data_IF_830657503165
#
_entry.id   IF_830657503165
#
_cell.length_a   1.000
_cell.length_b   1.000
_cell.length_c   1.000
_cell.angle_alpha   90.00
_cell.angle_beta   90.00
_cell.angle_gamma   90.00
#
_symmetry.space_group_name_H-M   'P 1'
#
loop_
_entity.id
_entity.type
_entity.pdbx_description
1 polymer ?
#
# COMPACT_ATOMS: atom_id res chain seq x y z
N UNK A 1 3.49 29.41 4.56
CA UNK A 1 2.54 28.44 3.56
C UNK A 1 1.47 28.43 4.35
N UNK A 2 0.72 29.73 4.31
CA UNK A 2 -0.70 29.78 5.14
C UNK A 2 -1.66 30.63 4.48
N UNK A 3 -2.14 29.75 3.20
CA UNK A 3 -3.67 29.92 3.37
C UNK A 3 -4.40 28.70 2.23
N UNK A 4 -4.89 27.75 2.63
CA UNK A 4 -5.74 27.09 2.98
C UNK A 4 -6.66 26.44 4.35
N UNK A 5 -6.82 27.10 5.03
CA UNK A 5 -6.91 26.60 5.93
C UNK A 5 -8.92 25.97 6.45
N UNK A 6 -9.58 26.64 5.45
CA UNK A 6 -10.82 26.73 5.06
C UNK A 6 -10.82 25.28 4.39
N UNK A 7 -10.31 24.81 3.51
CA UNK A 7 -10.51 23.39 2.96
C UNK A 7 -9.59 21.65 3.52
N UNK A 8 -8.89 22.36 4.22
CA UNK A 8 -7.44 21.36 4.85
C UNK A 8 -8.63 20.52 6.04
N UNK A 9 -9.56 21.03 6.71
CA UNK A 9 -9.79 20.59 7.78
C UNK A 9 -10.94 19.06 7.33
N UNK A 10 -11.66 19.43 6.12
CA UNK A 10 -12.18 18.44 5.76
C UNK A 10 -11.40 16.88 5.22
N UNK A 11 -10.22 16.87 5.09
CA UNK A 11 -9.41 15.76 4.31
C UNK A 11 -8.60 14.82 5.39
N UNK A 12 -9.03 15.15 7.00
CA UNK A 12 -8.59 13.91 7.85
C UNK A 12 -6.88 13.96 8.23
N UNK A 13 -6.24 15.25 7.38
CA UNK A 13 -4.48 14.92 7.43
C UNK A 13 -4.28 14.12 6.20
N UNK A 14 -3.32 13.99 5.92
CA UNK A 14 -2.29 13.47 4.94
C UNK A 14 -1.17 12.98 5.20
N UNK A 15 -0.77 11.29 4.64
CA UNK A 15 0.13 10.33 5.76
C UNK A 15 1.48 11.29 4.46
N UNK A 16 2.74 10.72 5.54
CA UNK A 16 3.99 11.07 4.72
C UNK A 16 4.02 10.06 3.54
N UNK A 17 4.77 10.87 2.44
CA UNK A 17 4.37 10.24 0.77
C UNK A 17 3.52 11.02 0.14
N UNK A 18 2.47 10.91 0.84
CA UNK A 18 1.01 10.60 -0.13
C UNK A 18 0.65 12.35 -0.62
N UNK A 19 -0.19 12.45 -1.22
CA UNK A 19 -0.77 13.48 -1.85
C UNK A 19 -2.14 13.18 -1.88
N UNK A 20 -3.08 14.92 -1.47
CA UNK A 20 -4.19 15.15 -1.45
C UNK A 20 -4.36 16.47 -2.44
N UNK A 21 -5.63 16.14 -3.59
CA UNK A 21 -5.81 17.75 -4.17
C UNK A 21 -6.91 18.45 -3.34
N UNK A 22 -7.28 19.81 -3.37
CA UNK A 22 -8.35 20.93 -2.91
C UNK A 22 -8.61 22.03 -4.15
N UNK A 23 -9.54 22.36 -4.13
CA UNK A 23 -10.04 23.50 -5.10
C UNK A 23 -8.78 24.81 -4.66
N UNK A 24 -8.20 25.60 -5.79
CA UNK A 24 -7.38 26.43 -5.80
C UNK A 24 -7.73 27.79 -5.02
N UNK A 25 -8.88 27.89 -4.79
CA UNK A 25 -9.57 29.48 -4.83
C UNK A 25 -8.95 30.31 -5.56
N UNK A 26 -8.63 31.23 -4.82
CA UNK A 26 -7.82 32.81 -5.41
C UNK A 26 -6.77 32.90 -5.83
N UNK A 27 -6.34 31.47 -5.92
CA UNK A 27 -4.79 31.08 -7.15
C UNK A 27 -5.13 30.92 -7.96
N UNK A 28 -4.31 31.35 -8.98
CA UNK A 28 -4.81 31.35 -10.70
C UNK A 28 -4.57 29.48 -10.85
N UNK A 29 -3.97 28.96 -10.51
CA UNK A 29 -3.82 27.61 -10.61
C UNK A 29 -5.64 27.07 -10.47
N UNK A 30 -6.04 25.75 -11.04
CA UNK A 30 -7.17 25.30 -10.99
C UNK A 30 -7.34 24.14 -9.76
N UNK A 31 -6.36 23.98 -9.26
CA UNK A 31 -6.02 23.23 -8.79
C UNK A 31 -5.06 22.78 -7.56
N UNK A 32 -4.85 22.60 -5.94
CA UNK A 32 -3.82 22.94 -5.36
C UNK A 32 -3.57 21.23 -5.20
N UNK A 33 -2.61 20.73 -5.02
CA UNK A 33 -1.96 19.32 -4.19
C UNK A 33 -1.26 19.58 -3.11
N UNK A 34 -1.73 18.91 -2.20
CA UNK A 34 -0.84 19.06 -0.83
C UNK A 34 -0.45 17.42 -0.89
N UNK A 35 1.07 17.62 -0.52
CA UNK A 35 1.61 16.59 -0.43
C UNK A 35 2.74 16.55 0.96
N UNK A 36 3.08 15.46 2.06
CA UNK A 36 3.57 15.94 3.36
C UNK A 36 5.33 14.83 2.64
N UNK A 37 6.14 15.63 2.62
CA UNK A 37 7.76 15.24 2.51
C UNK A 37 8.21 14.86 3.79
N UNK A 38 9.26 13.30 3.86
CA UNK A 38 9.66 12.99 5.13
C UNK A 38 10.66 13.86 5.63
N UNK A 39 10.73 13.46 7.34
CA UNK A 39 11.92 13.92 8.27
C UNK A 39 12.15 13.09 8.07
N UNK A 40 14.14 13.68 7.36
CA UNK A 40 15.09 12.81 7.15
C UNK A 40 16.02 12.81 8.73
N UNK A 41 16.44 11.53 8.74
CA UNK A 41 17.70 10.84 9.43
C UNK A 41 18.48 9.86 8.86
N UNK A 42 19.33 10.08 9.26
CA UNK A 42 20.59 9.16 8.50
C UNK A 42 20.26 7.76 9.00
N UNK A 43 19.50 7.38 10.29
CA UNK A 43 19.20 5.78 9.85
C UNK A 43 18.00 5.53 9.40
N UNK A 44 17.32 6.25 8.36
CA UNK A 44 16.55 6.23 7.84
C UNK A 44 16.19 6.43 6.63
N UNK A 45 17.42 6.74 5.73
CA UNK A 45 18.15 7.12 4.71
C UNK A 45 17.27 6.98 3.58
N UNK A 46 17.29 5.39 3.50
CA UNK A 46 16.39 4.43 2.31
C UNK A 46 14.54 4.75 2.78
N UNK A 47 13.91 4.72 3.32
CA UNK A 47 12.70 5.06 3.83
C UNK A 47 12.33 6.36 3.33
N UNK A 48 13.36 7.57 3.81
CA UNK A 48 13.23 9.15 3.15
C UNK A 48 13.29 9.32 2.03
N UNK A 49 14.12 8.20 1.20
CA UNK A 49 14.03 8.80 0.03
C UNK A 49 13.17 7.74 -1.06
N UNK A 50 12.54 6.52 -0.55
CA UNK A 50 11.25 6.38 -1.10
C UNK A 50 10.28 7.27 -0.63
N UNK A 51 10.06 7.66 0.32
CA UNK A 51 8.60 8.93 0.93
C UNK A 51 8.86 9.80 0.40
N UNK A 52 10.20 10.47 -0.33
CA UNK A 52 10.47 11.54 -1.27
C UNK A 52 9.77 11.10 -2.48
N UNK A 53 10.05 10.01 -3.01
CA UNK A 53 9.64 9.60 -4.63
C UNK A 53 8.27 9.53 -4.79
N UNK A 54 7.98 8.62 -3.82
CA UNK A 54 6.39 8.67 -3.53
C UNK A 54 5.38 9.89 -3.82
N UNK A 55 5.85 10.84 -2.69
CA UNK A 55 5.58 12.83 -2.81
C UNK A 55 5.33 12.79 -4.57
N UNK A 56 6.70 13.15 -5.21
CA UNK A 56 6.41 13.53 -6.54
C UNK A 56 5.60 12.47 -7.02
N UNK A 57 5.44 11.15 -6.92
CA UNK A 57 4.64 10.51 -7.91
C UNK A 57 3.35 10.34 -7.94
N UNK A 58 2.84 11.07 -6.35
CA UNK A 58 1.54 11.04 -5.96
C UNK A 58 0.55 12.17 -6.59
N UNK A 59 1.79 13.13 -6.64
CA UNK A 59 1.08 14.30 -7.03
C UNK A 59 0.92 14.35 -8.40
N UNK A 60 2.09 13.80 -9.33
CA UNK A 60 2.03 13.67 -10.83
C UNK A 60 1.06 12.44 -11.23
N UNK A 61 0.30 11.45 -10.14
CA UNK A 61 -0.79 10.53 -10.63
C UNK A 61 -1.54 11.47 -9.96
N UNK A 62 -2.53 12.33 -9.29
CA UNK A 62 -3.58 13.09 -9.07
C UNK A 62 -3.77 14.12 -10.03
N UNK A 63 -2.07 14.83 -10.53
CA UNK A 63 -2.39 15.70 -12.02
C UNK A 63 -3.65 15.11 -13.00
N UNK A 64 -2.84 13.54 -13.42
CA UNK A 64 -3.41 12.99 -14.60
C UNK A 64 -4.59 12.35 -14.01
N UNK A 65 -4.94 11.78 -12.84
CA UNK A 65 -6.18 11.35 -12.50
C UNK A 65 -7.29 12.62 -12.59
N UNK A 66 -7.46 13.75 -12.89
CA UNK A 66 -7.63 14.62 -12.63
C UNK A 66 -8.20 15.66 -14.04
N UNK A 67 -7.40 14.70 -14.73
CA UNK A 67 -7.39 15.76 -16.24
C UNK A 67 -6.83 17.05 -16.16
N UNK A 68 -5.58 17.16 -15.57
CA UNK A 68 -5.11 18.34 -15.93
C UNK A 68 -3.25 17.51 -16.45
N UNK A 69 -2.82 19.05 -17.27
CA UNK A 69 -2.10 19.12 -17.90
C UNK A 69 -0.92 19.56 -17.26
N UNK A 70 -0.56 20.27 -16.77
CA UNK A 70 0.32 20.61 -15.95
C UNK A 70 0.70 21.14 -14.65
N UNK A 71 1.66 20.84 -14.42
CA UNK A 71 2.03 20.88 -12.79
C UNK A 71 3.21 21.94 -12.30
N UNK A 72 3.04 22.57 -11.15
CA UNK A 72 4.35 23.47 -10.71
C UNK A 72 4.61 22.83 -9.27
N UNK A 73 5.97 22.22 -9.16
CA UNK A 73 6.28 21.79 -7.88
C UNK A 73 7.34 22.31 -7.10
N UNK A 74 7.64 22.51 -5.89
CA UNK A 74 8.32 23.24 -5.19
C UNK A 74 9.50 21.83 -4.33
N UNK A 75 10.22 22.37 -3.46
CA UNK A 75 11.36 21.72 -3.12
C UNK A 75 10.80 21.05 -1.58
N UNK A 76 10.06 19.64 -2.00
CA UNK A 76 9.44 19.32 -0.98
C UNK A 76 9.96 18.99 0.50
N UNK A 77 11.48 18.80 0.40
CA UNK A 77 12.41 17.94 1.22
C UNK A 77 13.00 19.84 1.68
N UNK A 78 12.10 20.48 2.55
CA UNK A 78 12.42 21.63 3.00
C UNK A 78 13.45 21.76 4.14
N UNK A 79 14.32 22.55 4.48
CA UNK A 79 15.47 23.01 5.34
C UNK A 79 15.05 22.15 6.84
N UNK A 80 13.45 22.53 7.15
CA UNK A 80 12.70 21.83 8.54
C UNK A 80 12.66 20.72 8.40
N UNK A 81 12.90 19.82 7.89
CA UNK A 81 13.35 18.34 7.42
C UNK A 81 14.31 17.43 7.67
N UNK A 82 15.56 18.90 7.88
CA UNK A 82 16.97 18.43 7.65
C UNK A 82 17.40 17.36 6.59
N UNK A 83 16.78 17.39 5.02
CA UNK A 83 16.70 16.16 4.15
C UNK A 83 18.26 17.07 3.48
N UNK A 84 19.13 15.97 3.07
CA UNK A 84 20.39 16.78 2.13
C UNK A 84 19.54 17.00 0.86
N UNK A 85 20.23 18.57 0.71
CA UNK A 85 19.21 19.31 -1.05
C UNK A 85 19.65 18.54 -1.80
N UNK A 86 21.20 17.97 -2.18
CA UNK A 86 21.23 17.68 -3.11
C UNK A 86 21.13 16.38 -3.82
N UNK A 87 21.22 15.07 -2.86
CA UNK A 87 20.19 14.13 -3.08
C UNK A 87 18.82 13.74 -2.55
N UNK A 88 18.08 15.17 -1.87
CA UNK A 88 16.75 15.08 -2.35
C UNK A 88 16.32 15.67 -3.59
N UNK A 89 17.23 16.53 -4.34
CA UNK A 89 16.62 17.00 -5.78
C UNK A 89 17.68 15.72 -6.82
N UNK A 90 18.39 14.82 -6.20
CA UNK A 90 18.02 13.97 -7.39
C UNK A 90 17.02 12.60 -7.21
N UNK A 91 16.42 12.54 -6.14
CA UNK A 91 15.07 11.72 -6.13
C UNK A 91 14.33 12.47 -7.19
N UNK A 92 14.13 13.81 -6.72
CA UNK A 92 12.79 14.65 -7.12
C UNK A 92 12.60 14.87 -8.98
N UNK A 93 13.97 14.79 -9.54
CA UNK A 93 14.12 15.01 -10.92
C UNK A 93 14.57 13.73 -11.48
N UNK A 94 15.01 12.43 -10.92
CA UNK A 94 14.78 11.16 -11.36
C UNK A 94 13.62 10.72 -11.35
N UNK A 95 12.34 11.10 -10.28
CA UNK A 95 11.51 10.62 -10.09
C UNK A 95 10.67 10.82 -11.09
N UNK A 96 10.81 12.12 -11.45
CA UNK A 96 9.60 13.35 -12.08
C UNK A 96 10.50 12.63 -13.88
N UNK A 97 11.62 11.92 -13.86
CA UNK A 97 12.12 11.72 -15.32
C UNK A 97 11.24 10.61 -16.01
N UNK A 98 11.60 9.06 -14.94
CA UNK A 98 10.78 8.26 -15.33
C UNK A 98 9.14 8.16 -15.06
N UNK A 99 8.90 9.10 -14.47
CA UNK A 99 7.07 9.19 -14.69
C UNK A 99 6.83 9.53 -16.10
N UNK A 100 7.32 10.84 -16.22
CA UNK A 100 7.36 11.33 -17.98
C UNK A 100 7.50 10.60 -18.98
N UNK A 101 8.21 9.43 -19.02
CA UNK A 101 8.86 8.25 -19.75
C UNK A 101 7.64 7.46 -19.91
N UNK A 102 7.04 7.65 -18.75
CA UNK A 102 5.90 6.29 -19.02
C UNK A 102 4.97 6.79 -19.14
N UNK A 103 4.88 7.90 -18.76
CA UNK A 103 2.93 8.45 -19.15
C UNK A 103 3.20 9.40 -20.06
N UNK A 104 4.03 8.94 -20.99
CA UNK A 104 4.20 10.02 -22.67
C UNK A 104 2.83 10.25 -23.10
N UNK A 105 2.71 11.50 -23.34
CA UNK A 105 1.67 12.66 -24.18
C UNK A 105 0.37 12.37 -22.65
N UNK A 106 0.40 12.39 -21.75
CA UNK A 106 -0.16 12.96 -20.62
C UNK A 106 -0.42 14.44 -20.13
N UNK A 107 1.27 14.56 -19.92
CA UNK A 107 1.67 15.81 -19.19
C UNK A 107 2.51 16.93 -20.28
N UNK A 108 1.84 17.97 -20.46
CA UNK A 108 2.07 18.99 -21.19
C UNK A 108 3.28 19.72 -20.47
N UNK A 109 3.50 20.10 -19.45
CA UNK A 109 4.25 20.45 -18.33
C UNK A 109 4.67 20.19 -16.67
N UNK A 110 5.53 19.86 -16.38
CA UNK A 110 6.50 20.29 -15.28
C UNK A 110 7.16 21.33 -14.96
N UNK A 111 6.77 22.24 -14.02
CA UNK A 111 8.07 23.25 -13.76
C UNK A 111 8.23 22.85 -12.19
N UNK A 112 9.42 23.46 -12.22
CA UNK A 112 10.33 22.96 -10.77
C UNK A 112 10.57 24.47 -10.22
N UNK A 113 9.37 25.37 -8.93
CA UNK A 113 9.59 25.98 -8.44
C UNK A 113 10.60 26.34 -7.25
N UNK A 114 11.42 26.65 -7.67
CA UNK A 114 13.18 26.71 -6.96
C UNK A 114 12.95 28.28 -5.86
N UNK A 115 12.80 28.18 -5.04
CA UNK A 115 12.84 29.79 -4.38
C UNK A 115 14.43 30.01 -3.91
N UNK A 116 14.94 28.75 -3.40
CA UNK A 116 16.66 29.00 -2.93
C UNK A 116 17.53 28.99 -3.64
N UNK A 117 18.70 30.00 -3.79
CA UNK A 117 19.48 30.31 -4.36
C UNK A 117 20.65 28.93 -4.69
N UNK A 118 20.78 28.08 -3.57
CA UNK A 118 21.59 27.03 -3.25
C UNK A 118 20.33 25.81 -4.04
N UNK A 119 19.36 25.95 -3.83
CA UNK A 119 18.67 24.59 -4.73
C UNK A 119 19.05 25.06 -6.41
N UNK A 120 18.50 26.45 -6.68
CA UNK A 120 18.36 26.95 -7.70
C UNK A 120 20.00 26.16 -8.69
N UNK A 121 21.33 26.32 -7.73
CA UNK A 121 22.18 25.76 -8.66
C UNK A 121 22.02 24.40 -8.48
N UNK A 122 21.95 23.68 -7.63
CA UNK A 122 21.77 22.34 -7.61
C UNK A 122 20.92 21.72 -9.52
N UNK A 123 19.86 22.04 -9.38
CA UNK A 123 19.02 21.36 -10.32
C UNK A 123 19.37 22.29 -11.59
N UNK A 124 20.17 23.13 -12.10
CA UNK A 124 20.85 23.73 -12.88
C UNK A 124 22.07 22.81 -13.58
N UNK A 125 22.76 22.01 -12.21
CA UNK A 125 23.21 20.85 -12.46
C UNK A 125 23.16 20.00 -13.08
N UNK A 126 21.90 19.44 -12.12
CA UNK A 126 21.65 18.25 -12.57
C UNK A 126 20.19 17.93 -13.32
N UNK A 127 19.34 19.02 -13.60
CA UNK A 127 18.64 18.94 -15.08
C UNK A 127 19.04 18.56 -16.15
N UNK A 128 20.24 18.71 -16.57
CA UNK A 128 20.90 18.32 -17.64
C UNK A 128 21.41 17.00 -17.90
N UNK A 129 21.52 16.79 -16.31
CA UNK A 129 22.07 14.82 -16.83
C UNK A 129 20.78 13.82 -16.99
N UNK A 130 19.65 14.54 -16.40
CA UNK A 130 18.23 13.76 -15.96
C UNK A 130 17.37 13.81 -17.41
N UNK A 131 17.64 14.82 -17.65
CA UNK A 131 16.89 15.74 -19.38
C UNK A 131 18.34 16.01 -20.42
N UNK A 132 18.80 14.85 -20.69
CA UNK A 132 19.52 15.77 -21.82
C UNK A 132 19.31 16.24 -22.99
N UNK A 133 19.87 17.29 -23.39
CA UNK A 133 19.30 17.89 -24.56
C UNK A 133 19.94 17.82 -25.66
N UNK A 134 21.06 17.25 -25.80
CA UNK A 134 22.10 16.86 -26.80
C UNK A 134 22.93 15.61 -26.18
N UNK A 135 23.40 15.48 -27.70
CA UNK A 135 24.56 14.15 -27.23
C UNK A 135 25.63 13.93 -26.47
N UNK A 136 26.06 15.26 -26.23
CA UNK A 136 27.10 15.52 -25.32
C UNK A 136 26.95 15.61 -24.64
N UNK A 137 25.67 16.27 -23.90
CA UNK A 137 24.87 16.19 -22.48
C UNK A 137 24.71 14.77 -22.05
N UNK A 138 24.38 13.66 -23.01
CA UNK A 138 24.08 12.25 -22.84
C UNK A 138 25.18 11.70 -22.31
N UNK A 139 26.25 11.65 -23.05
CA UNK A 139 27.66 11.15 -22.98
C UNK A 139 28.06 11.70 -21.50
N UNK A 140 27.88 12.94 -21.09
CA UNK A 140 28.12 13.40 -19.56
C UNK A 140 27.25 13.11 -18.39
N UNK A 141 25.94 12.70 -19.23
CA UNK A 141 24.87 12.08 -17.99
C UNK A 141 25.26 10.48 -17.41
N UNK A 142 25.84 9.80 -18.56
CA UNK A 142 26.21 8.20 -18.37
C UNK A 142 27.50 8.40 -17.55
N UNK A 143 28.66 9.29 -17.49
CA UNK A 143 29.29 9.42 -16.43
C UNK A 143 29.02 9.73 -15.25
N UNK A 144 28.28 10.75 -14.98
CA UNK A 144 28.22 12.11 -13.91
C UNK A 144 27.23 10.91 -13.00
N UNK A 145 25.94 10.18 -13.52
CA UNK A 145 24.62 10.04 -12.60
C UNK A 145 25.51 8.58 -11.78
N UNK A 146 25.00 8.67 -11.00
CA UNK A 146 24.97 7.53 -10.19
C UNK A 146 25.01 5.99 -10.47
N UNK A 147 25.64 5.20 -10.46
CA UNK A 147 25.27 3.68 -11.17
C UNK A 147 23.40 3.30 -10.60
N UNK A 148 23.04 4.12 -9.45
CA UNK A 148 21.69 3.69 -8.91
C UNK A 148 20.74 4.42 -9.42
N UNK A 149 20.53 4.31 -10.69
CA UNK A 149 19.76 5.27 -11.44
C UNK A 149 18.21 4.77 -11.36
N UNK A 150 17.72 4.26 -9.98
CA UNK A 150 16.69 4.04 -9.52
C UNK A 150 16.28 2.48 -10.03
N UNK A 151 15.20 2.14 -9.76
CA UNK A 151 14.41 1.25 -10.54
C UNK A 151 13.38 1.71 -11.57
N UNK A 152 12.33 1.19 -12.18
CA UNK A 152 11.87 1.93 -13.38
C UNK A 152 10.61 2.93 -12.45
N UNK A 153 10.37 3.03 -11.32
CA UNK A 153 9.67 4.19 -10.66
C UNK A 153 10.83 5.14 -10.03
N UNK A 154 11.63 5.42 -10.12
CA UNK A 154 12.98 6.26 -9.78
C UNK A 154 13.52 5.64 -8.41
N UNK A 155 12.93 4.71 -8.05
CA UNK A 155 13.73 4.40 -6.32
C UNK A 155 14.85 3.79 -6.43
N UNK A 156 15.58 3.60 -5.39
CA UNK A 156 16.79 3.20 -4.93
C UNK A 156 16.98 1.46 -5.50
N UNK A 157 17.77 1.00 -5.98
CA UNK A 157 18.04 -0.30 -6.35
C UNK A 157 19.32 -0.95 -5.06
N UNK A 158 18.01 -1.59 -4.31
CA UNK A 158 19.70 -1.97 -2.90
C UNK A 158 19.41 -3.51 -3.78
N UNK A 159 21.10 -3.58 -4.33
CA UNK A 159 21.13 -5.25 -4.67
C UNK A 159 21.25 -6.05 -3.59
N UNK A 160 21.11 -5.71 -1.84
CA UNK A 160 21.17 -6.60 -1.05
C UNK A 160 20.11 -6.76 -0.70
N UNK A 161 18.63 -6.74 -1.31
CA UNK A 161 17.70 -7.21 -0.91
C UNK A 161 17.07 -8.21 -2.70
N UNK A 162 17.65 -8.47 -3.31
CA UNK A 162 17.67 -9.52 -4.53
C UNK A 162 18.00 -10.66 -3.77
N UNK A 163 17.35 -11.67 -3.73
CA UNK A 163 17.24 -12.76 -2.96
C UNK A 163 18.40 -13.58 -4.08
N UNK A 164 19.37 -13.74 -3.55
CA UNK A 164 20.22 -14.70 -4.22
C UNK A 164 20.32 -16.19 -4.29
N UNK A 165 19.59 -16.70 -4.70
CA UNK A 165 19.01 -18.13 -4.85
C UNK A 165 20.12 -18.82 -5.74
N UNK A 166 21.12 -19.17 -4.54
CA UNK A 166 21.94 -20.45 -4.97
C UNK A 166 21.59 -21.25 -4.83
N UNK A 167 21.56 -22.58 -6.07
CA UNK A 167 21.16 -23.46 -6.12
C UNK A 167 22.10 -24.52 -4.71
N UNK A 168 20.85 -25.07 -4.10
CA UNK A 168 21.04 -26.12 -3.01
C UNK A 168 22.59 -27.30 -3.47
N UNK A 169 23.39 -27.70 -3.08
CA UNK A 169 24.27 -29.10 -3.98
C UNK A 169 22.89 -30.34 -3.32
N UNK A 170 23.17 -30.87 -3.83
CA UNK A 170 22.55 -32.06 -3.84
C UNK A 170 23.37 -33.33 -3.03
N UNK A 171 22.82 -33.12 -1.97
CA UNK A 171 23.61 -34.56 -1.02
C UNK A 171 23.17 -33.62 0.31
N UNK A 172 22.84 -33.75 1.02
CA UNK A 172 22.70 -33.38 2.65
C UNK A 172 21.05 -33.53 3.22
N UNK A 173 20.33 -34.83 2.44
CA UNK A 173 19.67 -35.22 3.14
C UNK A 173 20.22 -36.35 4.39
N UNK A 174 19.89 -36.40 5.50
CA UNK A 174 20.44 -37.28 6.67
C UNK A 174 21.70 -36.71 7.93
N UNK A 175 20.99 -36.78 8.84
CA UNK A 175 22.28 -36.37 10.02
C UNK A 175 22.76 -34.86 10.55
N UNK A 176 21.13 -34.42 11.07
CA UNK A 176 21.37 -34.27 12.65
C UNK A 176 20.15 -33.49 13.31
N UNK A 177 19.64 -34.25 13.58
CA UNK A 177 18.32 -33.85 14.82
C UNK A 177 19.46 -33.44 15.99
N UNK A 178 19.23 -32.54 16.76
CA UNK A 178 19.49 -31.72 17.69
C UNK A 178 21.18 -30.93 17.32
N UNK A 179 21.18 -29.74 16.95
CA UNK A 179 21.29 -28.38 17.87
C UNK A 179 20.96 -27.54 17.31
N UNK A 180 20.03 -26.57 17.24
CA UNK A 180 19.54 -25.28 16.99
C UNK A 180 18.59 -24.48 17.85
N UNK A 181 18.94 -25.28 18.89
CA UNK A 181 18.25 -24.06 20.07
C UNK A 181 19.39 -23.40 20.38
N UNK A 182 19.14 -21.70 20.63
CA UNK A 182 20.21 -20.73 20.08
C UNK A 182 20.15 -20.09 19.26
N UNK A 183 19.51 -19.59 19.06
CA UNK A 183 19.63 -17.77 18.29
C UNK A 183 18.10 -17.30 18.27
N UNK A 184 17.33 -17.24 19.60
CA UNK A 184 16.36 -16.36 19.52
C UNK A 184 16.93 -14.59 19.82
N UNK A 185 16.29 -14.00 18.81
CA UNK A 185 16.27 -12.27 18.85
C UNK A 185 15.46 -11.86 18.06
N UNK A 186 14.63 -10.58 18.05
CA UNK A 186 12.91 -10.28 17.74
C UNK A 186 12.67 -10.15 16.94
N UNK A 187 11.90 -10.83 16.63
CA UNK A 187 10.90 -10.38 15.62
C UNK A 187 9.91 -9.10 15.88
N UNK A 188 10.48 -8.11 15.48
CA UNK A 188 9.47 -6.88 15.83
C UNK A 188 8.32 -7.06 14.84
N UNK A 189 7.23 -7.62 15.35
CA UNK A 189 5.78 -7.18 15.30
C UNK A 189 5.72 -6.43 13.88
N UNK A 190 5.72 -7.41 12.24
CA UNK A 190 4.86 -6.81 11.35
C UNK A 190 3.96 -8.00 10.56
N UNK A 191 2.57 -7.73 11.20
CA UNK A 191 1.27 -8.82 10.84
C UNK A 191 1.71 -8.40 9.15
N UNK A 192 1.83 -10.09 8.21
CA UNK A 192 1.37 -9.94 7.23
C UNK A 192 0.22 -9.46 7.16
N UNK A 193 0.09 -8.93 5.21
CA UNK A 193 -0.84 -8.23 5.06
C UNK A 193 -2.25 -9.64 4.50
N UNK A 194 -1.98 -10.69 4.34
CA UNK A 194 -2.46 -12.06 4.70
C UNK A 194 -1.62 -12.75 5.37
N UNK A 195 -2.55 -14.09 6.11
CA UNK A 195 -2.21 -15.21 6.70
C UNK A 195 -3.02 -16.35 6.48
N UNK A 196 -1.90 -17.69 6.54
CA UNK A 196 -2.92 -19.06 6.92
C UNK A 196 -3.58 -18.63 8.14
N UNK A 197 -4.72 -18.53 8.15
CA UNK A 197 -5.26 -19.18 9.32
C UNK A 197 -5.14 -21.03 9.68
N UNK A 198 -5.93 -21.39 10.35
CA UNK A 198 -6.01 -22.64 10.80
C UNK A 198 -7.48 -23.20 9.90
N UNK A 199 -8.10 -24.00 10.45
CA UNK A 199 -9.49 -24.18 9.79
C UNK A 199 -10.37 -23.80 10.38
N UNK A 200 -11.90 -23.86 9.44
CA UNK A 200 -13.00 -23.31 9.70
C UNK A 200 -13.77 -24.47 10.80
N UNK A 201 -15.12 -24.28 10.54
CA UNK A 201 -15.98 -24.54 11.70
C UNK A 201 -16.25 -26.45 10.72
N UNK A 202 -16.19 -26.38 9.39
CA UNK A 202 -15.90 -28.17 8.83
C UNK A 202 -14.53 -28.41 8.18
N UNK A 203 -13.54 -27.75 8.94
CA UNK A 203 -12.04 -28.20 8.58
C UNK A 203 -11.59 -27.89 7.44
N UNK A 204 -12.38 -27.22 6.91
CA UNK A 204 -11.30 -26.67 5.28
C UNK A 204 -10.58 -25.65 6.21
N UNK A 205 -9.11 -25.32 5.43
CA UNK A 205 -8.18 -24.33 5.94
C UNK A 205 -8.91 -22.59 5.18
N UNK A 206 -8.59 -21.94 6.25
CA UNK A 206 -9.17 -20.34 6.35
C UNK A 206 -7.83 -19.91 5.66
N UNK A 207 -7.78 -18.80 4.97
CA UNK A 207 -6.96 -17.99 4.55
C UNK A 207 -7.33 -16.30 5.28
N UNK A 208 -6.81 -16.17 5.50
CA UNK A 208 -7.36 -14.74 6.29
C UNK A 208 -6.47 -13.76 5.48
N UNK A 209 -7.01 -12.49 5.30
CA UNK A 209 -6.68 -11.26 4.64
C UNK A 209 -7.14 -10.23 5.31
N UNK A 210 -5.90 -9.66 5.86
CA UNK A 210 -6.49 -7.78 6.79
C UNK A 210 -6.15 -6.54 5.54
N UNK A 211 -7.63 -6.14 5.41
CA UNK A 211 -7.66 -5.14 4.96
C UNK A 211 -6.78 -3.69 5.03
N UNK A 212 -6.51 -3.49 6.15
CA UNK A 212 -5.84 -2.59 6.81
C UNK A 212 -4.16 -2.21 5.85
N UNK A 213 -3.96 -4.00 5.63
CA UNK A 213 -2.14 -3.91 5.90
C UNK A 213 -2.68 -4.18 4.10
N UNK A 214 -3.15 -4.72 3.35
CA UNK A 214 -3.97 -4.90 1.87
C UNK A 214 -3.49 -3.55 0.97
N UNK A 215 -3.97 -2.61 1.62
CA UNK A 215 -3.66 -1.24 0.78
C UNK A 215 -2.56 -0.41 1.30
N UNK A 216 -1.68 -0.56 2.48
CA UNK A 216 -0.49 -0.35 2.87
C UNK A 216 0.56 -0.23 1.96
N UNK A 217 0.74 -1.40 1.04
CA UNK A 217 1.71 -2.19 0.78
C UNK A 217 1.69 -2.26 -1.16
N UNK A 218 0.02 -1.49 -1.36
CA UNK A 218 0.09 -1.52 -2.95
C UNK A 218 1.22 -0.16 -3.74
N UNK A 219 2.23 -0.78 -4.08
CA UNK A 219 3.41 -0.42 -5.27
C UNK A 219 3.04 -1.12 -6.39
N UNK A 220 2.34 -2.30 -6.43
CA UNK A 220 2.34 -3.04 -7.33
C UNK A 220 1.13 -4.02 -6.85
N UNK A 221 -0.20 -3.33 -6.93
CA UNK A 221 -1.41 -5.17 -6.87
C UNK A 221 -1.29 -5.62 -7.87
N UNK A 222 -0.34 -6.18 -9.03
CA UNK A 222 -0.73 -7.37 -9.72
C UNK A 222 0.56 -8.21 -9.17
N UNK A 223 1.94 -7.80 -8.62
CA UNK A 223 2.46 -8.59 -7.37
C UNK A 223 1.89 -9.10 -6.47
N UNK A 224 0.94 -8.01 -5.75
CA UNK A 224 0.54 -8.32 -4.55
C UNK A 224 -0.56 -9.69 -4.62
N UNK A 225 -1.63 -9.41 -5.54
CA UNK A 225 -1.91 -11.07 -5.74
C UNK A 225 -1.65 -11.91 -6.36
N UNK A 226 -0.66 -12.07 -7.35
CA UNK A 226 0.61 -12.92 -7.41
C UNK A 226 1.39 -13.39 -6.18
N UNK A 227 1.55 -12.57 -5.54
CA UNK A 227 1.84 -12.91 -4.02
C UNK A 227 1.30 -13.72 -3.23
N UNK A 228 0.29 -13.55 -2.92
CA UNK A 228 -1.37 -14.28 -2.21
C UNK A 228 -1.56 -15.30 -3.24
N UNK A 229 -1.89 -15.34 -4.90
CA UNK A 229 -2.02 -16.67 -5.05
C UNK A 229 -0.80 -17.80 -5.03
N UNK A 230 0.62 -17.36 -5.43
CA UNK A 230 1.37 -18.31 -5.00
C UNK A 230 1.44 -18.96 -3.12
N UNK A 231 1.62 -17.75 -2.27
CA UNK A 231 1.37 -18.24 -0.58
C UNK A 231 0.27 -19.36 -0.63
N UNK A 232 -0.64 -19.34 -1.66
CA UNK A 232 -2.31 -19.77 -0.83
C UNK A 232 -2.41 -21.27 -2.05
N UNK A 233 -1.48 -20.92 -3.23
CA UNK A 233 -1.92 -22.23 -4.34
C UNK A 233 -1.96 -23.54 -3.59
N UNK A 234 -0.97 -23.77 -3.01
CA UNK A 234 -1.05 -25.41 -1.89
C UNK A 234 -2.29 -25.49 -1.25
N UNK A 235 -3.31 -24.20 -0.72
CA UNK A 235 -4.50 -24.29 -0.31
C UNK A 235 -5.92 -24.19 -0.93
N UNK A 236 -5.31 -23.66 -2.24
CA UNK A 236 -6.92 -24.02 -3.71
C UNK A 236 -6.81 -24.79 -4.11
N UNK A 237 -6.08 -25.95 -4.16
CA UNK A 237 -6.43 -26.93 -4.23
C UNK A 237 -7.47 -27.80 -3.58
N UNK A 238 -7.77 -27.05 -2.40
CA UNK A 238 -9.11 -28.16 -1.67
C UNK A 238 -9.79 -26.99 -1.48
N UNK A 239 -11.29 -27.29 -1.06
CA UNK A 239 -11.60 -26.52 -0.65
C UNK A 239 -11.57 -25.62 0.54
N UNK A 240 -11.68 -24.40 0.80
CA UNK A 240 -10.90 -23.46 1.68
C UNK A 240 -12.53 -22.31 1.55
N UNK A 241 -11.71 -21.17 2.62
CA UNK A 241 -12.59 -20.07 3.52
C UNK A 241 -11.47 -19.08 3.19
N UNK A 242 -12.49 -17.99 2.95
CA UNK A 242 -11.32 -16.63 2.78
C UNK A 242 -12.29 -15.81 4.35
N UNK A 243 -11.56 -15.23 4.97
CA UNK A 243 -11.66 -14.29 5.94
C UNK A 243 -11.12 -12.81 5.87
N UNK A 244 -12.31 -11.83 5.13
CA UNK A 244 -11.82 -10.92 4.92
C UNK A 244 -11.85 -9.80 6.21
N UNK A 245 -10.84 -8.90 7.09
CA UNK A 245 -10.59 -7.95 7.94
C UNK A 245 -10.80 -6.65 7.56
N UNK A 246 -12.02 -6.43 7.29
CA UNK A 246 -11.68 -4.60 6.67
C UNK A 246 -11.63 -3.76 8.10
N UNK A 247 -11.95 -3.90 9.21
CA UNK A 247 -11.58 -3.01 9.83
C UNK A 247 -10.27 -1.79 9.75
N UNK A 248 -10.14 -0.75 10.04
CA UNK A 248 -9.80 0.43 9.73
C UNK A 248 -9.32 0.46 7.90
N UNK A 249 -9.96 -0.07 7.39
CA UNK A 249 -10.14 0.14 5.73
C UNK A 249 -11.30 0.80 5.78
N UNK A 250 -11.91 1.73 5.95
CA UNK A 250 -13.28 2.58 5.83
C UNK A 250 -12.13 3.77 5.56
N UNK A 251 -11.08 4.44 5.85
CA UNK A 251 -9.92 5.41 5.62
C UNK A 251 -9.82 5.67 4.03
N UNK A 252 -9.73 4.73 3.39
CA UNK A 252 -8.77 4.64 2.00
C UNK A 252 -9.58 4.38 0.99
N UNK A 253 -9.26 5.01 0.14
CA UNK A 253 -9.31 5.06 -1.79
C UNK A 253 -10.63 3.76 -1.75
N UNK A 254 -11.80 2.88 -1.70
CA UNK A 254 -12.17 2.23 -2.10
C UNK A 254 -11.78 1.92 -3.78
N UNK A 255 -11.21 0.82 -3.92
CA UNK A 255 -11.26 -0.34 -5.40
C UNK A 255 -12.23 0.07 -6.08
N UNK A 256 -11.84 0.97 -7.24
CA UNK A 256 -12.45 0.95 -8.72
C UNK A 256 -13.35 -0.47 -9.59
N UNK A 257 -14.22 -0.12 -10.71
CA UNK A 257 -14.74 -1.65 -10.96
C UNK A 257 -13.26 -2.31 -12.08
N UNK A 258 -12.32 -1.21 -12.36
CA UNK A 258 -11.36 -1.68 -12.93
C UNK A 258 -10.48 -2.82 -12.39
N UNK A 259 -10.29 -2.00 -11.54
CA UNK A 259 -9.57 -2.60 -10.81
C UNK A 259 -10.20 -4.46 -10.05
N UNK A 260 -11.42 -4.33 -9.87
CA UNK A 260 -11.89 -5.55 -9.49
C UNK A 260 -11.86 -6.79 -10.90
N UNK A 261 -12.14 -6.21 -11.78
CA UNK A 261 -12.11 -6.83 -13.30
C UNK A 261 -10.91 -7.65 -13.34
N UNK A 262 -9.47 -6.72 -13.13
CA UNK A 262 -8.51 -7.24 -13.20
C UNK A 262 -7.60 -8.32 -12.35
N UNK A 263 -8.64 -8.00 -10.90
CA UNK A 263 -8.46 -9.35 -10.02
C UNK A 263 -8.97 -10.48 -10.34
N UNK A 264 -10.08 -10.26 -10.84
CA UNK A 264 -10.84 -11.41 -11.64
C UNK A 264 -10.24 -12.07 -12.38
N UNK A 265 -9.64 -11.75 -13.58
CA UNK A 265 -8.50 -11.63 -14.70
C UNK A 265 -7.07 -12.98 -13.91
N UNK A 266 -6.77 -12.14 -12.80
CA UNK A 266 -5.94 -12.68 -11.88
C UNK A 266 -6.06 -13.86 -11.24
N UNK A 267 -6.89 -14.02 -10.45
CA UNK A 267 -7.82 -15.23 -10.01
C UNK A 267 -8.12 -16.14 -10.79
N UNK A 268 -8.83 -15.84 -11.81
CA UNK A 268 -9.42 -16.79 -12.89
C UNK A 268 -10.28 -17.64 -12.30
N UNK A 269 -10.94 -18.83 -13.00
CA UNK A 269 -12.23 -19.28 -12.61
C UNK A 269 -11.92 -20.77 -12.07
N UNK A 270 -10.46 -21.09 -12.11
CA UNK A 270 -9.67 -22.32 -10.90
C UNK A 270 -10.21 -21.83 -9.96
N UNK A 271 -9.65 -20.53 -8.90
CA UNK A 271 -9.66 -20.30 -7.63
C UNK A 271 -10.99 -20.32 -6.82
N UNK A 272 -12.29 -19.85 -8.11
CA UNK A 272 -13.59 -19.59 -7.84
C UNK A 272 -14.49 -21.01 -7.22
N UNK A 273 -13.76 -22.27 -7.98
CA UNK A 273 -14.31 -23.39 -7.73
C UNK A 273 -14.67 -23.90 -6.44
N UNK A 274 -13.37 -23.87 -6.21
CA UNK A 274 -13.20 -24.71 -4.22
C UNK A 274 -13.55 -23.26 -3.34
N UNK A 275 -13.70 -22.35 -3.83
CA UNK A 275 -14.26 -21.38 -2.88
C UNK A 275 -15.23 -21.71 -2.05
N UNK A 276 -15.52 -21.87 -1.03
CA UNK A 276 -17.16 -22.45 0.08
C UNK A 276 -17.21 -21.15 0.48
N UNK A 277 -16.58 -20.19 1.30
CA UNK A 277 -17.41 -19.09 1.69
C UNK A 277 -16.16 -17.96 1.59
N UNK A 278 -16.53 -16.15 1.74
CA UNK A 278 -16.33 -15.31 1.94
C UNK A 278 -16.69 -14.69 3.18
N UNK A 279 -15.99 -14.61 4.09
CA UNK A 279 -16.58 -13.86 5.73
C UNK A 279 -15.86 -12.49 5.55
N UNK A 280 -16.47 -11.31 5.55
CA UNK A 280 -16.34 -10.09 5.76
C UNK A 280 -16.36 -9.73 6.94
N UNK A 281 -15.45 -9.02 7.37
CA UNK A 281 -15.92 -8.63 9.00
C UNK A 281 -15.82 -7.00 8.93
N UNK A 282 -16.37 -6.99 9.15
CA UNK A 282 -16.69 -4.85 9.44
C UNK A 282 -16.96 -4.45 8.15
N UNK A 283 -18.03 -4.36 7.13
CA UNK A 283 -17.96 -3.71 6.03
C UNK A 283 -18.87 -2.90 6.35
N UNK A 284 -18.04 -1.85 5.52
CA UNK A 284 -18.26 -0.55 5.45
C UNK A 284 -19.65 -0.21 4.41
N UNK A 285 -20.50 0.66 4.55
CA UNK A 285 -21.51 1.07 3.16
C UNK A 285 -20.86 1.22 2.20
N UNK A 286 -19.36 1.72 1.77
CA UNK A 286 -18.95 2.22 0.95
C UNK A 286 -18.17 0.41 0.53
N UNK A 287 -18.18 -0.08 0.97
CA UNK A 287 -17.67 -1.74 0.66
C UNK A 287 -18.89 -2.27 0.00
N UNK A 288 -20.10 -2.08 0.64
CA UNK A 288 -21.23 -3.19 0.09
C UNK A 288 -21.77 -2.47 -1.22
N UNK A 289 -21.66 -1.00 -1.14
CA UNK A 289 -22.06 -0.92 -2.59
C UNK A 289 -20.78 -0.95 -3.66
N UNK A 290 -19.79 -1.12 -3.25
CA UNK A 290 -18.44 -1.40 -3.97
C UNK A 290 -19.22 -3.03 -4.80
N UNK A 291 -19.25 -3.71 -3.51
CA UNK A 291 -19.67 -5.38 -3.79
C UNK A 291 -20.88 -5.32 -4.80
N UNK A 292 -21.91 -4.61 -4.61
CA UNK A 292 -23.03 -4.38 -5.41
C UNK A 292 -23.10 -4.23 -6.42
N UNK A 293 -22.35 -2.97 -6.60
CA UNK A 293 -21.53 -2.89 -8.39
C UNK A 293 -20.89 -4.12 -9.17
N UNK A 294 -20.19 -4.83 -8.21
CA UNK A 294 -19.43 -5.75 -8.61
C UNK A 294 -20.16 -7.14 -9.04
N UNK A 295 -21.32 -7.22 -8.39
CA UNK A 295 -22.52 -8.17 -8.64
C UNK A 295 -23.17 -8.05 -10.11
N UNK A 296 -22.93 -7.12 -10.67
CA UNK A 296 -23.69 -6.62 -11.90
C UNK A 296 -22.67 -6.95 -13.25
N UNK A 297 -21.38 -7.95 -12.71
CA UNK A 297 -20.30 -7.79 -13.54
C UNK A 297 -20.05 -8.76 -13.85
N UNK A 298 -20.10 -10.02 -13.20
CA UNK A 298 -19.64 -11.42 -12.46
C UNK A 298 -20.30 -12.12 -12.24
N UNK A 299 -19.85 -13.36 -12.47
CA UNK A 299 -20.55 -15.04 -12.67
C UNK A 299 -21.55 -14.95 -10.98
N UNK A 300 -22.83 -15.10 -11.29
CA UNK A 300 -23.70 -14.98 -9.49
C UNK A 300 -23.50 -16.02 -9.09
N UNK A 301 -22.13 -16.95 -9.09
CA UNK A 301 -21.83 -18.27 -7.89
C UNK A 301 -21.05 -17.89 -7.21
N UNK A 302 -19.95 -16.66 -7.20
CA UNK A 302 -19.37 -16.36 -5.89
C UNK A 302 -19.67 -15.74 -4.86
N UNK A 303 -20.58 -15.11 -5.72
CA UNK A 303 -21.47 -13.79 -5.13
C UNK A 303 -22.49 -14.57 -3.80
N UNK A 304 -23.23 -15.35 -3.98
CA UNK A 304 -23.43 -16.20 -2.99
C UNK A 304 -22.74 -16.99 -1.75
N UNK A 305 -21.81 -16.77 -1.80
CA UNK A 305 -20.33 -17.39 -0.93
C UNK A 305 -20.23 -16.16 -0.64
N UNK A 306 -20.31 -14.85 -0.40
CA UNK A 306 -20.53 -13.41 0.61
C UNK A 306 -21.34 -13.49 1.55
N UNK A 307 -20.34 -13.63 2.85
CA UNK A 307 -21.38 -13.48 4.20
C UNK A 307 -20.80 -12.00 4.64
N UNK A 308 -21.36 -10.93 5.19
CA UNK A 308 -21.58 -10.22 5.61
C UNK A 308 -21.38 -10.53 7.47
N UNK A 309 -20.29 -9.98 7.95
CA UNK A 309 -20.32 -10.43 9.47
C UNK A 309 -19.92 -8.86 9.91
N UNK A 310 -20.83 -9.05 11.01
CA UNK A 310 -20.83 -7.28 11.88
C UNK A 310 -20.09 -7.51 12.82
N UNK A 311 -19.91 -8.60 13.47
CA UNK A 311 -19.85 -9.01 15.00
C UNK A 311 -18.10 -9.84 15.03
N UNK A 312 -17.42 -9.29 15.71
CA UNK A 312 -16.08 -10.91 15.81
C UNK A 312 -16.76 -11.97 16.37
N UNK A 313 -18.02 -12.06 17.39
CA UNK A 313 -18.53 -12.95 17.87
C UNK A 313 -19.48 -14.00 16.80
N UNK A 314 -19.68 -13.48 15.77
CA UNK A 314 -20.63 -14.01 14.49
C UNK A 314 -19.28 -14.26 14.12
N UNK A 315 -18.59 -14.04 13.71
CA UNK A 315 -16.74 -14.67 12.62
C UNK A 315 -17.03 -16.04 13.46
N UNK A 316 -16.72 -16.36 14.18
CA UNK A 316 -16.69 -17.09 15.46
C UNK A 316 -17.29 -18.19 15.50
N UNK A 317 -18.39 -18.17 14.87
CA UNK A 317 -19.27 -19.37 14.43
C UNK A 317 -19.05 -20.04 13.32
N UNK A 318 -18.43 -19.29 12.93
CA UNK A 318 -17.99 -19.84 11.12
C UNK A 318 -16.65 -20.29 11.20
N UNK A 319 -15.62 -19.51 12.05
CA UNK A 319 -14.16 -19.94 12.18
C UNK A 319 -13.78 -20.32 13.88
N UNK A 320 -13.49 -20.70 14.19
CA UNK A 320 -13.31 -20.81 15.73
C UNK A 320 -12.17 -19.92 16.18
N UNK A 321 -12.01 -19.11 17.02
CA UNK A 321 -11.11 -18.19 17.64
C UNK A 321 -9.83 -18.43 17.52
N UNK A 322 -9.45 -19.72 18.27
CA UNK A 322 -8.14 -20.07 18.39
C UNK A 322 -7.71 -20.45 16.99
N UNK A 323 -8.28 -20.79 15.75
CA UNK A 323 -7.22 -20.89 14.53
C UNK A 323 -7.37 -19.44 14.00
N UNK A 324 -7.49 -18.25 14.20
CA UNK A 324 -7.18 -16.88 14.31
C UNK A 324 -6.57 -16.00 14.69
N UNK A 325 -5.65 -15.60 14.02
CA UNK A 325 -4.09 -14.56 15.09
C UNK A 325 -4.79 -12.85 14.19
N UNK A 326 -5.81 -12.38 14.88
CA UNK A 326 -6.61 -11.54 14.75
C UNK A 326 -5.55 -10.00 15.43
N UNK A 327 -5.95 -8.99 14.48
CA UNK A 327 -4.53 -7.99 15.29
C UNK A 327 -5.55 -7.22 16.27
N UNK A 328 -5.30 -6.75 17.48
CA UNK A 328 -5.56 -5.69 18.00
C UNK A 328 -6.60 -4.27 17.94
N UNK A 329 -6.27 -4.18 16.60
CA UNK A 329 -7.05 -2.91 16.23
C UNK A 329 -8.34 -3.57 15.23
N UNK A 330 -8.51 -4.45 15.08
CA UNK A 330 -9.59 -5.08 14.97
C UNK A 330 -10.55 -5.51 15.79
N UNK A 331 -10.07 -5.69 17.04
CA UNK A 331 -10.89 -6.07 18.50
C UNK A 331 -11.61 -4.32 18.84
N UNK A 332 -10.39 -3.76 18.90
CA UNK A 332 -10.95 -2.16 18.94
C UNK A 332 -11.64 -1.27 18.20
N UNK A 333 -11.94 -1.54 16.58
CA UNK A 333 -12.66 -1.52 15.95
C UNK A 333 -14.32 -1.92 16.45
N UNK A 334 -14.26 -3.23 16.54
CA UNK A 334 -15.50 -4.11 16.75
C UNK A 334 -15.70 -3.19 17.86
N UNK A 335 -15.18 -2.88 19.38
CA UNK A 335 -15.77 -1.84 19.69
C UNK A 335 -16.70 -0.57 19.68
N UNK A 336 -15.61 -0.11 18.80
CA UNK A 336 -15.81 1.23 18.69
C UNK A 336 -17.59 0.93 18.18
N UNK A 337 -17.70 0.24 17.16
CA UNK A 337 -18.59 0.23 16.07
C UNK A 337 -19.68 -0.42 16.95
N UNK A 338 -19.39 -1.96 17.54
CA UNK A 338 -20.30 -2.52 17.98
C UNK A 338 -20.90 -2.93 19.66
N UNK A 339 -19.84 -1.83 20.63
CA UNK A 339 -19.29 -2.16 21.81
C UNK A 339 -20.84 -1.56 22.77
N UNK A 340 -21.77 -0.90 22.31
CA UNK A 340 -22.77 -0.30 22.73
C UNK A 340 -24.09 -1.37 22.93
N UNK A 341 -24.04 -2.52 22.49
CA UNK A 341 -25.12 -3.85 23.04
C UNK A 341 -24.25 -5.02 22.99
N UNK A 342 -24.57 -6.37 23.85
CA UNK A 342 -24.62 -7.74 23.35
C UNK A 342 -23.55 -8.27 24.46
N UNK A 343 -22.84 -9.26 23.07
CA UNK A 343 -21.07 -9.99 23.74
C UNK A 343 -20.56 -9.51 23.24
N UNK A 344 -19.37 -8.96 24.22
CA UNK A 344 -18.50 -8.04 23.58
C UNK A 344 -16.69 -8.74 23.80
N UNK A 345 -15.94 -8.97 22.95
CA UNK A 345 -15.09 -8.99 23.14
C UNK A 345 -13.94 -8.34 23.53
N UNK A 346 -13.57 -8.30 24.62
CA UNK A 346 -12.24 -7.46 25.16
C UNK A 346 -10.91 -7.25 24.68
N UNK A 347 -10.41 -6.51 24.14
CA UNK A 347 -9.58 -6.10 23.07
C UNK A 347 -7.80 -6.74 24.33
N UNK A 348 -8.43 -6.41 25.41
CA UNK A 348 -6.56 -6.51 26.33
C UNK A 348 -6.66 -8.08 26.63
N UNK A 349 -8.17 -8.79 27.57
CA UNK A 349 -7.84 -10.31 27.63
C UNK A 349 -8.60 -10.96 26.39
N UNK A 350 -8.72 -10.33 25.47
CA UNK A 350 -9.40 -10.99 24.59
C UNK A 350 -10.67 -12.27 24.96
N UNK A 351 -11.10 -11.77 26.17
CA UNK A 351 -12.43 -13.22 26.79
C UNK A 351 -13.80 -12.33 25.75
N UNK A 352 -14.62 -13.30 25.86
CA UNK A 352 -16.20 -12.79 25.35
C UNK A 352 -16.70 -12.75 26.48
N UNK A 353 -17.29 -11.34 26.71
CA UNK A 353 -17.95 -11.35 28.12
C UNK A 353 -19.91 -11.02 27.43
N UNK A 354 -20.48 -10.77 28.05
CA UNK A 354 -22.02 -10.39 27.98
C UNK A 354 -22.23 -8.80 28.81
N UNK A 355 -22.16 -7.89 28.22
CA UNK A 355 -22.43 -6.06 28.78
C UNK A 355 -23.78 -6.16 29.18
N UNK A 356 -24.56 -5.87 30.25
CA UNK A 356 -25.48 -5.98 30.80
C UNK A 356 -26.54 -4.66 30.26
N UNK A 357 -27.52 -4.82 30.02
CA UNK A 357 -28.51 -3.92 28.74
C UNK A 357 -28.92 -2.89 29.87
N UNK A 358 -28.08 -1.91 29.93
CA UNK A 358 -28.62 -0.54 30.54
C UNK A 358 -29.73 0.30 29.79
#
# INVERSE_FOLDING_TARGET
MFWARGGMRHLGGCRTGMAKMTNAYDLPARKVIHTVGPKYAVKYHTAAENALSHCYRSCLELLIENGLESIAMGCIYTEAKNYPREPAAHVAIRTVRCFLEKQKGKIAGVIFCITSSSDTEIYKRLLPLYFPRDKQEEETAVSKLPADVGDENGETVIDERKIRIRPLPAGAADRTVATAAALDLPLESGLASSYRGGVDSEGRPVMVVVGAHFLLRCLDLERFVLHVVKEFEPLIQKPYTIVYLHSAASLQPQPDLGFMKRIQQILGRKHQRNLHGIYILHPTLGLRTAILGMQLLIDGEVWKKVVYVDRLVQLFRYVPREQLTIPDFVFQHDLEVNGGRGMIVDPRTKHIYQRPSG
#
